data_IF_753773203606
#
_entry.id   IF_753773203606
#
_cell.length_a   1.000
_cell.length_b   1.000
_cell.length_c   1.000
_cell.angle_alpha   90.00
_cell.angle_beta   90.00
_cell.angle_gamma   90.00
#
_symmetry.space_group_name_H-M   'P 1'
#
loop_
_entity.id
_entity.type
_entity.pdbx_description
1 polymer ?
#
# COMPACT_ATOMS: atom_id res chain seq x y z
N UNK A 1 -31.32 26.25 -10.06
CA UNK A 1 -30.24 26.59 -11.07
C UNK A 1 -28.40 26.63 -10.71
N UNK A 2 -27.88 25.84 -11.69
CA UNK A 2 -26.24 25.48 -11.38
C UNK A 2 -25.76 26.35 -10.82
N UNK A 3 -24.53 26.19 -9.97
CA UNK A 3 -23.11 26.15 -9.86
C UNK A 3 -22.26 25.37 -10.11
N UNK A 4 -21.58 24.35 -10.17
CA UNK A 4 -21.11 23.56 -10.46
C UNK A 4 -19.52 24.82 -10.16
N UNK A 5 -19.00 24.27 -8.92
CA UNK A 5 -17.92 25.14 -8.44
C UNK A 5 -16.21 23.95 -8.60
N UNK A 6 -15.60 23.40 -9.66
CA UNK A 6 -14.06 23.79 -9.65
C UNK A 6 -13.87 22.14 -9.17
N UNK A 7 -13.91 22.00 -9.88
CA UNK A 7 -12.38 20.31 -10.29
C UNK A 7 -11.30 21.08 -10.26
N UNK A 8 -10.64 21.11 -8.85
CA UNK A 8 -9.15 21.94 -9.01
C UNK A 8 -8.32 20.31 -8.79
N UNK A 9 -7.66 20.40 -10.04
CA UNK A 9 -6.65 19.46 -10.28
C UNK A 9 -5.38 19.79 -8.96
N UNK A 10 -5.47 19.57 -8.14
CA UNK A 10 -4.35 19.60 -7.13
C UNK A 10 -2.89 18.32 -8.07
N UNK A 11 -1.99 19.06 -8.80
CA UNK A 11 -1.40 18.04 -9.15
C UNK A 11 -0.34 17.55 -7.75
N UNK A 12 -0.82 16.02 -7.15
CA UNK A 12 -0.31 15.89 -6.23
C UNK A 12 1.18 15.30 -6.38
N UNK A 13 2.03 15.75 -5.79
CA UNK A 13 3.51 15.73 -5.58
C UNK A 13 3.63 14.30 -6.56
N UNK A 14 5.00 14.01 -6.94
CA UNK A 14 5.15 12.59 -7.55
C UNK A 14 5.57 11.86 -6.53
N UNK A 15 6.13 12.57 -5.37
CA UNK A 15 6.83 11.17 -3.91
C UNK A 15 5.13 11.12 -3.22
N UNK A 16 4.20 11.79 -3.54
CA UNK A 16 3.11 11.32 -3.08
C UNK A 16 2.13 10.22 -3.66
N UNK A 17 2.03 10.67 -5.38
CA UNK A 17 1.68 9.35 -6.38
C UNK A 17 2.50 8.11 -6.02
N UNK A 18 3.69 8.00 -6.11
CA UNK A 18 4.83 7.03 -5.94
C UNK A 18 4.46 6.23 -4.52
N UNK A 19 4.60 7.27 -3.03
CA UNK A 19 3.56 6.60 -1.82
C UNK A 19 2.57 5.84 -1.98
N UNK A 20 1.32 6.13 -2.44
CA UNK A 20 0.40 5.73 -2.63
C UNK A 20 0.40 4.61 -3.52
N UNK A 21 1.26 4.63 -4.62
CA UNK A 21 0.89 3.22 -5.39
C UNK A 21 2.20 2.26 -4.34
N UNK A 22 3.09 2.52 -4.17
CA UNK A 22 4.11 1.59 -3.47
C UNK A 22 2.93 0.88 -2.24
N UNK A 23 2.22 2.14 -1.52
CA UNK A 23 1.38 1.44 -0.57
C UNK A 23 0.67 0.37 -0.50
N UNK A 24 -0.12 0.78 -2.19
CA UNK A 24 -0.96 -0.74 -2.83
C UNK A 24 -0.48 -1.83 -3.05
N UNK A 25 0.61 -1.32 -3.79
CA UNK A 25 1.14 -2.91 -4.10
C UNK A 25 1.45 -3.43 -2.96
N UNK A 26 2.32 -2.84 -1.74
CA UNK A 26 2.31 -3.78 -0.50
C UNK A 26 1.04 -4.39 -0.43
N UNK A 27 -0.19 -3.66 -0.09
CA UNK A 27 -1.28 -4.13 0.59
C UNK A 27 -1.93 -5.34 -0.13
N UNK A 28 -1.70 -5.17 -1.67
CA UNK A 28 -2.50 -6.42 -2.34
C UNK A 28 -1.25 -7.69 -2.71
N UNK A 29 -0.19 -7.63 -1.76
CA UNK A 29 1.08 -8.67 -1.91
C UNK A 29 0.62 -9.07 -0.28
N UNK A 30 0.17 -8.18 0.49
CA UNK A 30 -0.22 -9.01 1.62
C UNK A 30 -1.63 -9.82 1.80
N UNK A 31 -2.52 -9.39 1.15
CA UNK A 31 -3.90 -9.51 1.00
C UNK A 31 -3.63 -11.24 0.44
N UNK A 32 -3.01 -11.05 -0.87
CA UNK A 32 -2.87 -12.36 -1.68
C UNK A 32 -1.82 -13.42 -0.89
N UNK A 33 -0.94 -13.05 -0.15
CA UNK A 33 -0.10 -13.86 0.68
C UNK A 33 -0.51 -14.11 2.80
N UNK A 34 -2.15 -13.43 2.46
CA UNK A 34 -2.55 -13.59 3.87
C UNK A 34 -2.13 -13.75 5.27
N UNK A 35 -1.26 -12.03 4.90
CA UNK A 35 -0.43 -11.24 5.74
C UNK A 35 1.19 -11.64 6.14
N UNK A 36 1.48 -12.67 5.37
CA UNK A 36 3.02 -13.54 5.28
C UNK A 36 3.84 -12.54 5.03
N UNK A 37 4.71 -11.61 5.05
CA UNK A 37 5.39 -10.79 5.11
C UNK A 37 6.30 -11.16 4.20
N UNK A 38 7.22 -12.73 4.38
CA UNK A 38 8.14 -13.01 3.79
C UNK A 38 7.36 -13.57 2.66
N UNK A 39 6.24 -14.07 1.60
CA UNK A 39 6.01 -14.46 0.72
C UNK A 39 5.66 -12.95 0.22
N UNK A 40 4.66 -11.95 0.71
CA UNK A 40 5.01 -10.69 -0.14
C UNK A 40 6.32 -10.10 -0.63
N UNK A 41 7.48 -10.16 0.43
CA UNK A 41 8.72 -9.50 0.30
C UNK A 41 8.44 -10.78 -1.36
N UNK A 42 8.69 -11.77 -1.37
CA UNK A 42 9.23 -13.15 -2.34
C UNK A 42 7.95 -12.45 -3.75
N UNK A 43 7.06 -12.25 -3.46
CA UNK A 43 5.53 -11.76 -4.63
C UNK A 43 6.30 -10.67 -5.60
N UNK A 44 7.05 -9.93 -4.36
CA UNK A 44 7.06 -8.09 -4.83
C UNK A 44 8.48 -7.98 -5.60
N UNK A 45 9.41 -9.25 -5.43
CA UNK A 45 10.93 -9.36 -5.81
C UNK A 45 11.99 -8.74 -4.90
N UNK A 46 11.57 -8.79 -3.82
CA UNK A 46 12.10 -7.62 -2.51
C UNK A 46 12.31 -8.36 -1.28
N UNK A 47 13.31 -7.70 -0.74
CA UNK A 47 13.46 -8.72 0.83
C UNK A 47 12.20 -8.30 2.03
N UNK A 48 12.08 -8.98 2.77
CA UNK A 48 11.32 -8.85 4.33
C UNK A 48 11.50 -7.82 4.94
N UNK A 49 13.17 -7.36 5.17
CA UNK A 49 13.32 -5.91 5.43
C UNK A 49 12.43 -4.91 4.86
N UNK A 50 12.72 -4.97 3.63
CA UNK A 50 12.16 -3.71 2.91
C UNK A 50 10.72 -3.62 3.30
N UNK A 51 9.92 -4.66 2.74
CA UNK A 51 8.32 -5.01 3.68
C UNK A 51 8.31 -4.23 4.43
N UNK A 52 9.05 -5.19 5.63
CA UNK A 52 8.99 -4.64 7.34
C UNK A 52 8.98 -2.75 7.37
N UNK A 53 10.06 -2.47 6.54
CA UNK A 53 10.39 -1.05 7.21
C UNK A 53 9.02 -0.24 6.29
N UNK A 54 8.38 -0.54 4.89
CA UNK A 54 7.30 -0.13 4.21
C UNK A 54 6.32 0.06 5.30
N UNK A 55 5.77 -1.53 5.71
CA UNK A 55 4.94 -1.41 6.37
C UNK A 55 4.27 -0.35 7.94
N UNK A 56 5.73 -0.39 8.35
CA UNK A 56 5.89 0.44 9.42
C UNK A 56 5.80 2.23 8.88
N UNK A 57 6.40 2.62 7.43
CA UNK A 57 5.93 3.58 6.78
C UNK A 57 4.69 4.38 6.64
N UNK A 58 4.18 3.20 6.22
CA UNK A 58 2.74 3.56 5.96
C UNK A 58 1.28 3.14 6.46
N UNK A 59 1.82 2.57 8.06
CA UNK A 59 1.05 2.48 9.00
C UNK A 59 0.17 1.25 8.73
N UNK A 60 0.63 -0.15 8.25
CA UNK A 60 0.04 -1.27 7.80
C UNK A 60 0.02 -2.16 8.82
N UNK A 61 -1.31 -2.25 9.26
CA UNK A 61 -1.13 -3.75 9.91
C UNK A 61 -1.52 -5.12 9.41
N UNK A 62 -0.21 -5.86 9.03
CA UNK A 62 -0.42 -7.33 8.36
C UNK A 62 -1.14 -7.90 8.91
N UNK A 63 -1.80 -8.29 10.21
CA UNK A 63 -2.40 -9.10 11.12
C UNK A 63 -3.82 -9.40 10.35
N UNK A 64 -4.10 -8.00 10.18
CA UNK A 64 -5.68 -7.58 9.66
C UNK A 64 -5.82 -8.77 8.40
N UNK A 65 -5.17 -8.70 7.63
CA UNK A 65 -4.98 -10.05 6.03
C UNK A 65 -4.86 -11.54 6.37
N UNK A 66 -4.81 -11.82 7.66
CA UNK A 66 -4.47 -13.39 8.00
C UNK A 66 -5.84 -13.42 8.31
N UNK A 67 -6.66 -14.71 7.16
CA UNK A 67 -8.27 -15.22 7.45
C UNK A 67 -8.06 -15.76 8.83
N UNK A 68 -9.00 -15.46 9.76
CA UNK A 68 -9.07 -15.84 11.04
C UNK A 68 -9.78 -17.54 10.98
N UNK A 69 -8.82 -18.79 10.88
CA UNK A 69 -9.21 -20.01 11.16
C UNK A 69 -9.33 -20.42 12.48
#
# INVERSE_FOLDING_TARGET
MKTQTLNSRTVSSLASLMNAYERALIIDALVSTQGNQSQAAKLLGTSKRVIHYKIHKYGIDPRRFRLGT
#
